data_IF_210264750227
#
_entry.id   IF_210264750227
#
_cell.length_a   1.000
_cell.length_b   1.000
_cell.length_c   1.000
_cell.angle_alpha   90.00
_cell.angle_beta   90.00
_cell.angle_gamma   90.00
#
_symmetry.space_group_name_H-M   'P 1'
#
loop_
_entity.id
_entity.type
_entity.pdbx_description
1 polymer ?
#
# COMPACT_ATOMS: atom_id res chain seq x y z
N UNK A 1 -24.04 1.77 34.42
CA UNK A 1 -25.00 1.70 33.03
C UNK A 1 -23.90 1.39 31.62
N UNK A 2 -23.03 2.03 31.49
CA UNK A 2 -22.52 2.41 30.20
C UNK A 2 -22.09 1.06 30.44
N UNK A 3 -21.06 0.66 31.56
CA UNK A 3 -20.27 -0.77 31.49
C UNK A 3 -21.28 -1.76 31.15
N UNK A 4 -22.50 -2.33 32.17
CA UNK A 4 -23.75 -3.12 31.46
C UNK A 4 -24.12 -3.47 29.86
N UNK A 5 -23.94 -2.08 29.19
CA UNK A 5 -24.49 -1.84 27.86
C UNK A 5 -23.04 -2.70 27.20
N UNK A 6 -21.97 -2.01 27.81
CA UNK A 6 -20.62 -3.25 26.51
C UNK A 6 -21.10 -4.37 26.56
N UNK A 7 -20.80 -4.84 27.97
CA UNK A 7 -20.97 -6.23 28.75
C UNK A 7 -22.07 -7.12 27.62
N UNK A 8 -23.48 -6.22 27.50
CA UNK A 8 -24.39 -6.57 27.06
C UNK A 8 -23.98 -6.72 25.12
N UNK A 9 -23.03 -6.35 24.73
CA UNK A 9 -22.52 -6.31 23.61
C UNK A 9 -23.44 -5.09 22.75
N UNK A 10 -24.22 -4.39 23.56
CA UNK A 10 -24.93 -2.80 23.41
C UNK A 10 -24.10 -1.27 22.91
N UNK A 11 -22.84 -1.88 21.68
CA UNK A 11 -22.13 -1.20 21.57
C UNK A 11 -21.96 0.74 21.48
N UNK A 12 -23.26 0.79 20.36
CA UNK A 12 -23.66 1.70 19.97
C UNK A 12 -24.72 2.74 21.49
N UNK A 13 -25.10 2.15 22.12
CA UNK A 13 -25.93 2.34 23.34
C UNK A 13 -24.63 2.90 24.44
N UNK A 14 -23.87 1.92 24.92
CA UNK A 14 -22.51 2.21 24.83
C UNK A 14 -21.87 3.44 25.15
N UNK A 15 -21.60 3.66 24.37
CA UNK A 15 -21.03 5.26 23.37
C UNK A 15 -21.95 6.02 23.81
N UNK A 16 -22.83 5.99 23.54
CA UNK A 16 -24.00 7.62 24.15
C UNK A 16 -23.62 7.76 25.33
N UNK A 17 -23.29 7.03 26.20
CA UNK A 17 -23.48 6.86 27.50
C UNK A 17 -21.78 7.22 28.29
N UNK A 18 -21.03 6.34 27.60
CA UNK A 18 -19.59 6.87 27.85
C UNK A 18 -18.87 8.13 27.19
N UNK A 19 -19.72 8.80 26.08
CA UNK A 19 -19.79 10.18 26.21
C UNK A 19 -20.08 11.24 27.07
N UNK A 20 -21.47 10.75 27.37
CA UNK A 20 -21.97 12.03 28.52
C UNK A 20 -21.04 11.64 30.18
N UNK A 21 -20.14 10.65 30.07
CA UNK A 21 -19.71 10.59 31.83
C UNK A 21 -18.15 10.68 31.32
N UNK A 22 -17.63 10.63 30.19
CA UNK A 22 -15.90 10.80 30.28
C UNK A 22 -15.89 12.21 30.94
N UNK A 23 -16.11 13.20 30.62
CA UNK A 23 -15.65 14.56 31.18
C UNK A 23 -15.49 14.09 32.89
N UNK A 24 -16.75 13.58 33.45
CA UNK A 24 -16.78 13.22 34.63
C UNK A 24 -15.49 12.73 35.68
N UNK A 25 -14.84 11.59 34.59
CA UNK A 25 -14.69 10.15 35.21
C UNK A 25 -12.87 11.10 34.65
N UNK A 26 -12.74 12.01 34.05
CA UNK A 26 -11.04 12.20 33.82
C UNK A 26 -10.17 12.63 35.26
N UNK A 27 -9.33 11.69 35.35
CA UNK A 27 -8.36 11.55 36.53
C UNK A 27 -8.95 10.82 37.82
N UNK A 28 -9.97 10.40 37.58
CA UNK A 28 -10.40 9.35 38.57
C UNK A 28 -9.75 7.78 38.72
N UNK A 29 -9.89 6.79 39.32
CA UNK A 29 -9.53 5.40 39.27
C UNK A 29 -10.25 4.44 38.44
N UNK A 30 -11.47 4.87 37.91
CA UNK A 30 -12.17 4.36 37.14
C UNK A 30 -11.81 4.44 35.65
N UNK A 31 -11.51 5.42 35.52
CA UNK A 31 -10.86 6.48 33.54
C UNK A 31 -10.44 5.89 33.62
N UNK A 32 -9.54 4.81 32.97
CA UNK A 32 -8.70 3.66 32.08
C UNK A 32 -9.50 2.89 32.04
N UNK A 33 -10.50 2.28 32.96
CA UNK A 33 -11.32 1.27 32.07
C UNK A 33 -12.67 1.49 31.44
N UNK A 34 -12.86 3.08 31.95
CA UNK A 34 -14.43 3.34 31.31
C UNK A 34 -13.69 3.88 29.66
N UNK A 35 -12.81 4.74 29.56
CA UNK A 35 -11.74 4.80 28.39
C UNK A 35 -11.62 3.69 27.61
N UNK A 36 -10.66 3.00 27.64
CA UNK A 36 -10.75 1.31 26.97
C UNK A 36 -11.88 0.81 26.64
N UNK A 37 -12.95 0.80 27.12
CA UNK A 37 -14.32 -0.07 26.82
C UNK A 37 -14.81 1.23 26.03
N UNK A 38 -14.79 2.39 26.02
CA UNK A 38 -15.30 3.53 25.31
C UNK A 38 -14.69 3.21 23.69
N UNK A 39 -13.05 3.28 23.87
CA UNK A 39 -12.21 3.16 22.26
C UNK A 39 -13.15 1.69 21.64
N UNK A 40 -13.11 0.88 22.68
CA UNK A 40 -13.40 -0.74 21.99
C UNK A 40 -14.77 -0.50 21.64
N UNK A 41 -15.67 0.42 22.27
CA UNK A 41 -17.21 0.55 21.58
C UNK A 41 -17.15 0.72 20.25
N UNK A 42 -16.55 1.83 19.75
CA UNK A 42 -15.94 2.55 18.90
C UNK A 42 -15.58 1.81 17.68
N UNK A 43 -14.56 1.13 17.87
CA UNK A 43 -14.26 0.12 17.17
C UNK A 43 -15.04 -1.04 17.26
N UNK A 44 -16.05 -1.57 17.67
CA UNK A 44 -16.62 -2.93 17.28
C UNK A 44 -18.04 -2.23 16.37
N UNK A 45 -17.96 -0.92 16.44
CA UNK A 45 -19.21 -0.35 15.63
C UNK A 45 -18.73 0.35 14.61
N UNK A 46 -17.54 0.21 13.88
CA UNK A 46 -16.71 0.17 13.14
C UNK A 46 -16.57 1.67 12.45
N UNK A 47 -16.66 2.87 13.71
CA UNK A 47 -15.95 3.94 13.96
C UNK A 47 -14.86 4.47 14.03
N UNK A 48 -14.11 3.50 13.16
CA UNK A 48 -12.49 3.46 12.89
C UNK A 48 -11.88 5.12 13.42
N UNK A 49 -12.47 6.04 12.87
CA UNK A 49 -11.88 7.43 12.93
C UNK A 49 -11.72 7.74 14.56
N UNK A 50 -12.84 7.66 15.04
CA UNK A 50 -12.86 7.95 16.58
C UNK A 50 -12.50 7.32 17.18
N UNK A 51 -12.10 5.76 16.95
CA UNK A 51 -11.53 4.93 17.71
C UNK A 51 -10.11 4.78 17.85
N UNK A 52 -9.29 4.82 16.89
CA UNK A 52 -7.90 5.25 16.32
C UNK A 52 -7.35 6.64 17.32
N UNK A 53 -8.32 7.46 17.55
CA UNK A 53 -7.83 8.47 18.33
C UNK A 53 -8.17 8.71 19.49
N UNK A 54 -8.84 7.71 19.63
CA UNK A 54 -9.60 7.23 21.65
C UNK A 54 -8.47 6.55 21.94
N UNK A 55 -8.05 5.65 21.40
CA UNK A 55 -7.01 4.74 21.68
C UNK A 55 -5.41 5.00 21.89
N UNK A 56 -5.24 6.13 21.13
CA UNK A 56 -3.79 7.31 21.03
C UNK A 56 -4.15 7.68 22.38
N UNK A 57 -5.25 8.42 22.30
CA UNK A 57 -5.48 9.44 23.80
C UNK A 57 -5.72 8.41 25.35
N UNK A 58 -6.22 7.07 24.89
CA UNK A 58 -5.70 6.27 26.08
C UNK A 58 -4.38 5.81 26.56
N UNK A 59 -4.05 5.04 25.38
CA UNK A 59 -2.39 4.90 25.56
C UNK A 59 -1.60 5.97 26.05
N UNK A 60 -1.36 7.16 26.08
CA UNK A 60 -1.26 8.37 26.27
C UNK A 60 -1.69 8.80 27.38
N UNK A 61 -2.46 8.79 28.01
CA UNK A 61 -2.98 8.84 29.15
C UNK A 61 -3.10 7.73 30.26
N UNK A 62 -2.91 6.60 30.01
CA UNK A 62 -2.54 5.46 31.20
C UNK A 62 -1.55 4.51 30.49
N UNK A 63 0.14 5.38 30.40
CA UNK A 63 0.85 4.36 30.02
C UNK A 63 1.38 3.13 30.56
N UNK A 64 1.33 3.36 32.08
CA UNK A 64 1.29 1.92 32.77
C UNK A 64 0.14 0.88 32.91
N UNK A 65 -0.99 1.03 31.97
CA UNK A 65 -2.00 0.03 31.70
C UNK A 65 -1.70 -1.00 31.02
N UNK A 66 -1.91 -2.16 31.42
CA UNK A 66 -1.70 -3.53 31.04
C UNK A 66 -2.13 -3.72 29.47
N UNK A 67 -3.22 -3.01 29.34
CA UNK A 67 -3.96 -2.11 27.86
C UNK A 67 -3.19 -1.87 26.79
N UNK A 68 -2.43 -1.05 27.26
CA UNK A 68 -1.54 -0.01 26.34
C UNK A 68 -1.12 -0.70 25.24
N UNK A 69 -0.44 -1.89 25.43
CA UNK A 69 -0.18 -2.99 24.19
C UNK A 69 -1.19 -3.04 23.03
N UNK A 70 -2.25 -3.97 23.62
CA UNK A 70 -3.42 -4.12 22.66
C UNK A 70 -4.23 -2.84 22.33
N UNK A 71 -4.10 -1.84 23.10
CA UNK A 71 -5.02 -0.35 22.53
C UNK A 71 -3.90 0.54 21.54
N UNK A 72 -2.68 0.30 21.35
CA UNK A 72 -1.68 0.72 20.32
C UNK A 72 -2.12 -0.01 19.20
N UNK A 73 -2.10 -1.49 19.29
CA UNK A 73 -2.45 -2.27 18.30
C UNK A 73 -4.11 -1.70 17.90
N UNK A 74 -4.51 -1.96 18.30
CA UNK A 74 -6.24 -1.50 17.64
C UNK A 74 -6.44 -0.23 16.97
N UNK A 75 -5.39 0.81 17.99
CA UNK A 75 -5.33 2.12 17.37
C UNK A 75 -5.09 1.80 16.21
N UNK A 76 -3.78 1.82 15.85
CA UNK A 76 -3.04 1.35 14.10
C UNK A 76 -3.55 0.49 13.37
N UNK A 77 -4.67 -0.69 14.20
CA UNK A 77 -5.44 -1.13 13.17
C UNK A 77 -6.66 -0.07 12.28
N UNK A 78 -7.41 0.63 13.34
CA UNK A 78 -8.37 1.52 13.22
C UNK A 78 -7.62 2.23 11.88
N UNK A 79 -6.75 2.84 11.54
CA UNK A 79 -6.06 3.64 11.14
C UNK A 79 -6.06 2.70 9.14
N UNK A 80 -5.40 1.67 9.50
CA UNK A 80 -5.51 0.68 8.33
C UNK A 80 -6.49 0.50 7.98
N UNK A 81 -7.73 0.39 8.15
CA UNK A 81 -9.18 0.64 8.15
C UNK A 81 -9.52 1.73 7.29
N UNK A 82 -8.95 2.71 7.74
CA UNK A 82 -9.32 3.95 6.70
C UNK A 82 -8.77 4.05 5.45
N UNK A 83 -7.92 3.30 5.35
CA UNK A 83 -6.51 3.49 4.11
C UNK A 83 -7.59 3.13 3.05
N UNK A 84 -7.49 3.67 1.98
CA UNK A 84 -8.73 4.04 0.89
C UNK A 84 -7.82 3.02 -0.47
N UNK A 85 -8.77 2.97 -1.46
CA UNK A 85 -8.40 2.24 -2.18
C UNK A 85 -6.93 2.87 -3.36
N UNK A 86 -6.01 2.27 -4.05
CA UNK A 86 -5.36 2.88 -4.45
C UNK A 86 -5.12 3.98 -5.14
N UNK A 87 -6.08 3.92 -5.82
CA UNK A 87 -6.58 4.82 -6.82
C UNK A 87 -6.59 6.31 -6.10
N UNK A 88 -6.85 6.24 -5.10
CA UNK A 88 -7.58 7.82 -4.24
C UNK A 88 -6.16 8.44 -3.52
N UNK A 89 -6.26 9.08 -2.97
CA UNK A 89 -5.33 9.90 -1.98
C UNK A 89 -4.84 8.85 -0.92
N UNK A 90 -3.21 8.84 -0.83
CA UNK A 90 -2.73 7.30 0.45
C UNK A 90 -2.39 8.39 1.77
N UNK A 91 -2.99 9.53 2.00
CA UNK A 91 -2.49 10.26 3.54
C UNK A 91 -2.85 9.15 4.77
N UNK A 92 -4.18 8.53 4.29
CA UNK A 92 -4.33 7.72 5.48
C UNK A 92 -3.59 6.55 5.55
N UNK A 93 -2.64 6.07 4.43
CA UNK A 93 -2.44 4.77 3.97
C UNK A 93 -0.48 4.74 5.21
N UNK A 94 -0.53 5.91 4.62
CA UNK A 94 0.84 6.46 5.25
C UNK A 94 1.02 6.90 6.74
N UNK A 95 -0.18 7.26 6.99
CA UNK A 95 -0.83 7.15 8.78
C UNK A 95 -0.74 6.36 9.15
N UNK A 96 -1.26 5.08 8.45
CA UNK A 96 -1.77 3.78 8.93
C UNK A 96 -0.33 2.94 9.36
N UNK A 97 0.39 3.08 8.09
CA UNK A 97 1.97 2.17 8.19
C UNK A 97 3.03 2.52 9.42
N UNK A 98 2.60 4.56 9.34
CA UNK A 98 3.46 5.27 10.55
C UNK A 98 3.31 4.49 12.30
N UNK A 99 1.70 4.65 12.38
CA UNK A 99 1.30 3.78 13.38
C UNK A 99 1.49 2.56 13.61
N UNK A 100 1.60 1.46 12.95
CA UNK A 100 1.65 -0.14 12.67
C UNK A 100 3.61 0.26 12.81
N UNK A 101 3.94 0.72 11.95
CA UNK A 101 5.50 0.58 12.56
C UNK A 101 6.03 1.02 13.75
N UNK A 102 5.33 2.22 14.54
CA UNK A 102 5.66 2.81 15.82
C UNK A 102 5.21 1.21 16.49
N UNK A 103 4.36 0.69 16.49
CA UNK A 103 3.51 -0.21 17.41
C UNK A 103 4.52 -1.63 17.52
N UNK A 104 5.33 -2.00 16.21
CA UNK A 104 6.47 -2.96 16.04
C UNK A 104 7.60 -2.15 16.55
N UNK A 105 8.13 -1.07 16.30
CA UNK A 105 9.16 -1.02 17.05
C UNK A 105 9.12 -0.92 18.52
N UNK A 106 7.98 -0.37 19.21
CA UNK A 106 7.93 -0.74 20.72
C UNK A 106 7.38 -1.63 21.40
N UNK A 107 6.66 -2.97 20.63
CA UNK A 107 6.57 -4.31 21.32
C UNK A 107 7.08 -5.33 20.33
N UNK A 108 8.58 -5.31 19.95
CA UNK A 108 8.75 -6.68 19.32
C UNK A 108 8.40 -7.67 19.66
N UNK A 109 7.98 -8.10 20.83
CA UNK A 109 7.53 -9.41 21.25
C UNK A 109 6.23 -9.64 21.48
N UNK A 110 5.73 -8.69 20.59
CA UNK A 110 4.17 -8.61 21.23
C UNK A 110 3.71 -9.68 20.22
N UNK A 111 2.59 -10.28 20.87
CA UNK A 111 1.46 -11.36 19.98
C UNK A 111 0.79 -11.01 19.05
N UNK A 112 0.69 -9.60 18.51
CA UNK A 112 -0.27 -8.62 17.71
C UNK A 112 1.63 -8.39 16.23
N UNK A 113 2.09 -8.98 16.65
CA UNK A 113 3.79 -8.52 15.99
C UNK A 113 3.40 -9.08 14.45
N UNK A 114 3.19 -10.46 14.40
CA UNK A 114 3.04 -11.06 12.88
C UNK A 114 1.95 -10.36 12.15
N UNK A 115 0.41 -10.24 13.01
CA UNK A 115 -0.48 -9.77 12.26
C UNK A 115 -0.06 -7.98 11.57
N UNK A 116 0.52 -7.31 12.94
CA UNK A 116 1.00 -5.92 12.66
C UNK A 116 1.97 -6.07 11.36
N UNK A 117 2.78 -6.37 11.00
CA UNK A 117 3.83 -6.75 10.08
C UNK A 117 3.06 -7.26 8.47
N UNK A 118 2.33 -8.10 8.70
CA UNK A 118 1.21 -8.24 7.53
C UNK A 118 0.43 -7.51 6.78
N UNK A 119 0.04 -6.74 7.93
CA UNK A 119 -0.99 -4.81 7.65
C UNK A 119 0.45 -4.35 6.76
N UNK A 120 1.20 -3.53 7.08
CA UNK A 120 1.97 -3.10 6.81
C UNK A 120 2.57 -3.75 5.41
N UNK A 121 2.84 -4.78 5.38
CA UNK A 121 2.87 -5.85 3.75
C UNK A 121 1.79 -5.22 2.51
N UNK A 122 0.81 -5.03 3.18
CA UNK A 122 -0.85 -5.01 2.36
C UNK A 122 -0.78 -3.62 2.02
N UNK A 123 -0.46 -2.97 3.34
CA UNK A 123 -0.84 -1.54 2.91
C UNK A 123 0.66 -0.59 1.52
N UNK A 124 2.04 -1.30 2.33
CA UNK A 124 3.02 -1.32 1.25
C UNK A 124 2.51 -1.52 -0.25
N UNK A 125 2.09 -2.77 -0.56
CA UNK A 125 2.00 -3.32 -1.79
C UNK A 125 1.13 -2.35 -2.40
N UNK A 126 -0.24 -1.95 -1.56
CA UNK A 126 -0.92 -0.77 -1.96
C UNK A 126 -0.97 0.48 -2.75
N UNK A 127 0.62 1.02 -2.23
CA UNK A 127 1.38 2.36 -2.66
C UNK A 127 2.10 1.40 -4.10
N UNK A 128 2.23 0.68 -3.59
CA UNK A 128 3.61 0.25 -5.32
C UNK A 128 2.31 -0.03 -6.14
N UNK A 129 1.27 -0.52 -6.11
CA UNK A 129 0.39 -0.66 -6.87
C UNK A 129 0.20 0.67 -7.46
N UNK A 130 -0.63 1.17 -6.85
CA UNK A 130 -0.80 3.15 -7.21
C UNK A 130 0.47 3.68 -8.27
N UNK A 131 2.00 3.16 -7.65
CA UNK A 131 3.05 3.55 -8.04
C UNK A 131 3.35 2.91 -10.05
N UNK A 132 2.86 1.47 -9.58
CA UNK A 132 2.84 1.13 -10.75
C UNK A 132 1.91 1.82 -12.30
N UNK A 133 0.50 1.41 -11.15
CA UNK A 133 -0.03 2.01 -11.85
C UNK A 133 -0.44 3.41 -12.65
N UNK A 134 0.33 4.64 -12.08
CA UNK A 134 1.24 6.03 -12.52
C UNK A 134 2.23 5.01 -13.28
N UNK A 135 2.67 4.74 -13.42
CA UNK A 135 3.62 4.48 -14.80
C UNK A 135 2.67 4.14 -15.85
N UNK A 136 2.01 2.68 -15.67
CA UNK A 136 0.87 2.35 -16.55
C UNK A 136 0.42 3.34 -17.18
N UNK A 137 -0.11 4.05 -17.04
CA UNK A 137 -0.95 5.30 -17.32
C UNK A 137 -0.29 6.05 -18.70
N UNK A 138 1.01 6.45 -18.17
CA UNK A 138 1.61 6.37 -19.83
C UNK A 138 1.82 5.92 -20.84
N UNK A 139 1.68 4.34 -20.62
CA UNK A 139 2.17 3.52 -21.97
C UNK A 139 0.55 3.61 -22.36
N UNK A 140 -0.42 3.82 -21.49
CA UNK A 140 -2.24 4.11 -22.09
C UNK A 140 -2.36 5.09 -22.73
N UNK A 141 -1.64 6.03 -22.62
CA UNK A 141 -2.27 7.41 -23.44
C UNK A 141 -0.94 7.13 -24.52
N UNK A 142 0.04 6.51 -24.58
CA UNK A 142 1.01 6.56 -26.07
C UNK A 142 1.81 7.02 -25.60
N UNK A 143 1.77 7.77 -24.19
CA UNK A 143 3.27 8.88 -24.03
C UNK A 143 4.48 7.47 -23.46
N UNK A 144 5.09 6.32 -24.55
CA UNK A 144 5.81 5.66 -24.10
C UNK A 144 7.29 6.26 -23.55
N UNK A 145 7.59 7.43 -24.03
CA UNK A 145 8.97 7.81 -23.42
C UNK A 145 9.28 8.13 -21.89
N UNK A 146 7.59 8.85 -21.69
CA UNK A 146 7.84 8.99 -20.23
C UNK A 146 7.38 7.81 -19.66
N UNK A 147 6.82 6.85 -20.19
CA UNK A 147 6.63 5.19 -19.44
C UNK A 147 7.72 5.02 -19.24
N UNK A 148 8.49 4.46 -20.13
CA UNK A 148 10.08 3.64 -20.34
C UNK A 148 10.74 4.08 -19.07
N UNK A 149 10.78 5.86 -18.41
CA UNK A 149 11.14 6.20 -17.47
C UNK A 149 10.35 6.43 -16.38
N UNK A 150 9.34 6.39 -16.23
CA UNK A 150 8.50 5.80 -15.53
C UNK A 150 8.45 4.64 -14.85
N UNK A 151 8.46 3.26 -15.60
CA UNK A 151 8.66 2.11 -14.99
C UNK A 151 10.33 1.63 -14.83
N UNK A 152 11.25 2.57 -14.87
CA UNK A 152 12.66 2.84 -14.39
C UNK A 152 12.78 3.25 -13.05
N UNK A 153 12.42 3.88 -13.14
CA UNK A 153 12.11 4.93 -11.54
C UNK A 153 11.24 3.96 -10.45
N UNK A 154 10.22 3.07 -11.43
CA UNK A 154 9.29 1.98 -10.30
C UNK A 154 10.46 0.93 -9.52
N UNK A 155 10.52 0.44 -10.49
CA UNK A 155 12.09 -0.73 -10.49
C UNK A 155 13.03 -0.31 -9.63
N UNK A 156 13.55 0.87 -9.83
CA UNK A 156 14.57 1.42 -8.48
C UNK A 156 13.97 1.78 -7.28
N UNK A 157 12.75 1.82 -7.03
CA UNK A 157 12.43 2.36 -5.83
C UNK A 157 11.35 1.28 -5.09
N UNK A 158 11.20 0.70 -5.96
CA UNK A 158 10.68 -1.06 -5.38
C UNK A 158 10.73 -2.50 -6.12
N UNK A 159 12.62 -2.69 -5.38
CA UNK A 159 13.10 -3.99 -5.66
C UNK A 159 12.70 -5.00 -5.56
N UNK A 160 11.80 -4.76 -4.45
CA UNK A 160 11.26 -6.25 -4.48
C UNK A 160 9.43 -6.56 -4.29
N UNK A 161 9.15 -5.37 -5.51
CA UNK A 161 7.83 -5.19 -5.92
C UNK A 161 7.55 -6.31 -5.98
N UNK A 162 5.96 -6.74 -6.08
CA UNK A 162 5.67 -8.27 -6.63
C UNK A 162 4.96 -7.81 -8.28
N UNK A 163 5.21 -6.33 -8.57
CA UNK A 163 4.29 -5.84 -9.70
C UNK A 163 5.96 -5.50 -11.06
N UNK A 164 7.21 -5.92 -10.51
CA UNK A 164 8.71 -6.08 -11.07
C UNK A 164 8.14 -6.83 -12.61
N UNK A 165 7.54 -7.81 -12.66
CA UNK A 165 7.52 -8.68 -13.96
C UNK A 165 6.53 -7.59 -14.97
N UNK A 166 5.62 -7.08 -14.38
CA UNK A 166 4.53 -6.31 -15.29
C UNK A 166 5.34 -5.11 -15.58
N UNK A 167 5.93 -4.36 -14.93
CA UNK A 167 6.54 -3.33 -15.22
C UNK A 167 7.93 -3.61 -15.96
N UNK A 168 8.70 -4.50 -15.90
CA UNK A 168 9.29 -5.30 -17.05
C UNK A 168 8.31 -5.40 -18.50
N UNK A 169 7.39 -5.85 -18.31
CA UNK A 169 6.82 -5.92 -19.44
C UNK A 169 6.08 -4.78 -20.36
N UNK A 170 5.60 -3.27 -19.31
CA UNK A 170 4.97 -2.62 -20.17
C UNK A 170 6.20 -1.70 -20.29
N UNK A 171 7.14 -1.80 -19.89
CA UNK A 171 8.41 -0.72 -20.19
C UNK A 171 8.97 -1.54 -21.31
N UNK A 172 9.05 -2.59 -21.97
CA UNK A 172 9.38 -3.21 -23.42
C UNK A 172 8.02 -3.33 -24.04
N UNK A 173 6.75 -2.93 -23.89
CA UNK A 173 5.60 -2.83 -24.68
C UNK A 173 6.20 -1.39 -25.20
N UNK A 174 6.43 -0.21 -24.06
CA UNK A 174 6.29 1.42 -24.35
C UNK A 174 7.53 1.23 -25.22
N UNK A 175 8.58 0.39 -25.50
CA UNK A 175 9.58 1.33 -25.68
C UNK A 175 9.74 0.32 -27.57
N UNK A 176 8.94 -1.07 -27.46
CA UNK A 176 8.42 -1.55 -28.93
C UNK A 176 7.47 -0.43 -29.70
N UNK A 177 6.42 0.11 -28.64
CA UNK A 177 5.62 0.81 -29.48
C UNK A 177 6.27 2.13 -30.11
N UNK A 178 7.71 2.43 -29.41
CA UNK A 178 7.95 3.91 -29.30
C UNK A 178 9.24 3.61 -30.97
N UNK A 179 9.57 2.29 -30.83
CA UNK A 179 10.49 2.40 -31.90
C UNK A 179 9.67 1.92 -33.10
N UNK A 180 8.66 1.21 -33.49
CA UNK A 180 8.20 1.17 -34.80
C UNK A 180 7.27 2.24 -35.19
N UNK A 181 6.52 3.27 -34.08
CA UNK A 181 6.33 4.39 -34.90
C UNK A 181 6.97 5.68 -34.86
N UNK A 182 8.84 5.07 -35.17
CA UNK A 182 9.49 5.89 -35.22
C UNK A 182 10.03 6.61 -36.70
N UNK A 183 10.52 7.83 -36.94
CA UNK A 183 11.24 8.54 -38.36
C UNK A 183 12.40 7.57 -38.05
N UNK A 184 12.55 7.12 -39.38
CA UNK A 184 13.74 5.96 -39.51
C UNK A 184 14.98 6.55 -38.89
N UNK A 185 15.51 7.90 -38.78
CA UNK A 185 17.05 8.47 -37.93
C UNK A 185 17.33 7.96 -36.86
N UNK A 186 15.92 7.20 -36.25
CA UNK A 186 15.29 7.20 -34.85
C UNK A 186 14.97 5.82 -34.50
N UNK A 187 14.76 5.08 -35.60
CA UNK A 187 14.27 3.61 -35.32
C UNK A 187 15.27 2.75 -34.70
N UNK A 188 16.18 2.37 -35.62
CA UNK A 188 17.65 1.61 -35.60
C UNK A 188 17.85 1.80 -34.10
N UNK A 189 18.16 3.04 -33.52
CA UNK A 189 18.47 3.46 -31.76
C UNK A 189 17.61 3.00 -31.13
N UNK A 190 15.86 2.63 -31.29
CA UNK A 190 14.93 2.53 -30.71
C UNK A 190 14.88 1.10 -30.73
N UNK A 191 15.02 0.48 -31.64
CA UNK A 191 14.99 -0.80 -32.04
C UNK A 191 15.81 -1.88 -30.54
N UNK A 192 17.33 -1.08 -31.18
CA UNK A 192 18.07 -1.64 -29.75
C UNK A 192 17.37 -1.13 -28.77
N UNK A 193 16.68 -0.09 -28.16
CA UNK A 193 16.60 -0.43 -26.51
C UNK A 193 15.31 -0.81 -26.17
N UNK A 194 14.88 -1.36 -27.53
CA UNK A 194 13.38 -2.56 -27.26
C UNK A 194 13.65 -3.98 -27.07
N UNK A 195 15.03 -4.18 -27.46
CA UNK A 195 15.43 -5.42 -27.33
C UNK A 195 16.56 -5.79 -25.95
N UNK A 196 16.86 -4.65 -26.00
CA UNK A 196 17.40 -4.42 -24.40
C UNK A 196 16.31 -4.79 -23.47
N UNK A 197 14.97 -4.16 -23.34
CA UNK A 197 14.20 -4.54 -22.54
C UNK A 197 13.34 -5.85 -22.33
N UNK A 198 13.55 -6.31 -23.39
CA UNK A 198 13.14 -7.25 -23.73
C UNK A 198 13.84 -8.20 -23.05
N UNK A 199 15.34 -8.58 -23.19
CA UNK A 199 16.23 -9.08 -22.66
C UNK A 199 16.57 -8.88 -21.17
N UNK A 200 15.95 -7.84 -20.89
CA UNK A 200 15.72 -7.48 -18.92
C UNK A 200 14.14 -8.30 -18.81
N UNK A 201 13.51 -8.05 -18.99
CA UNK A 201 12.23 -9.16 -19.08
C UNK A 201 12.61 -10.45 -18.95
N UNK A 202 13.05 -11.16 -19.72
CA UNK A 202 13.56 -12.47 -19.84
C UNK A 202 14.45 -12.82 -18.89
N UNK A 203 15.49 -12.04 -18.78
CA UNK A 203 16.78 -12.18 -17.95
C UNK A 203 15.67 -12.92 -16.45
N UNK A 204 14.86 -11.41 -15.89
CA UNK A 204 14.22 -11.50 -14.59
C UNK A 204 13.12 -12.56 -14.21
N UNK A 205 12.65 -12.95 -15.62
CA UNK A 205 11.34 -14.44 -15.39
C UNK A 205 11.57 -14.76 -17.14
N UNK A 206 12.38 -15.79 -17.03
CA UNK A 206 12.33 -16.96 -18.45
C UNK A 206 10.86 -16.97 -18.62
N UNK A 207 10.02 -17.91 -17.79
CA UNK A 207 8.80 -18.05 -18.28
C UNK A 207 7.90 -17.22 -17.52
N UNK A 208 7.82 -15.92 -17.97
CA UNK A 208 6.68 -14.84 -17.64
C UNK A 208 5.66 -15.15 -18.63
N UNK A 209 4.42 -14.93 -18.10
CA UNK A 209 3.67 -14.83 -18.34
C UNK A 209 3.24 -14.33 -19.65
N UNK A 210 4.08 -13.24 -19.89
CA UNK A 210 3.85 -12.25 -21.03
C UNK A 210 4.88 -12.84 -22.35
N UNK A 211 5.02 -13.93 -22.10
CA UNK A 211 6.61 -14.73 -23.32
C UNK A 211 6.02 -14.91 -24.48
N UNK A 212 4.76 -15.38 -24.66
CA UNK A 212 4.12 -15.69 -26.08
C UNK A 212 4.12 -13.78 -26.85
N UNK A 213 3.77 -13.25 -26.13
CA UNK A 213 3.59 -12.01 -26.81
C UNK A 213 4.74 -11.17 -26.74
N UNK A 214 5.46 -10.73 -26.00
CA UNK A 214 6.85 -10.31 -25.99
C UNK A 214 7.93 -11.13 -27.33
N UNK A 215 7.76 -12.83 -27.25
CA UNK A 215 8.45 -13.19 -28.91
C UNK A 215 7.98 -12.45 -29.67
N UNK A 216 6.89 -12.71 -29.93
CA UNK A 216 5.99 -12.23 -31.43
C UNK A 216 6.47 -10.18 -31.67
N UNK A 217 6.72 -9.76 -30.57
CA UNK A 217 7.23 -8.15 -30.45
C UNK A 217 8.57 -8.19 -30.93
N UNK A 218 9.68 -9.08 -30.40
CA UNK A 218 10.87 -9.43 -30.35
C UNK A 218 11.07 -9.82 -32.17
N UNK A 219 10.31 -11.17 -32.52
CA UNK A 219 10.63 -11.28 -34.19
C UNK A 219 10.01 -9.90 -34.71
N UNK A 220 9.22 -9.32 -34.44
CA UNK A 220 9.21 -8.11 -35.25
C UNK A 220 10.17 -6.93 -35.31
N UNK A 221 10.71 -6.54 -34.30
CA UNK A 221 11.73 -5.98 -33.95
C UNK A 221 12.80 -6.41 -34.92
N UNK A 222 13.21 -7.56 -34.63
CA UNK A 222 14.30 -8.43 -35.51
C UNK A 222 14.36 -8.06 -36.93
N UNK A 223 12.89 -8.04 -37.56
CA UNK A 223 12.91 -8.00 -39.19
C UNK A 223 13.24 -6.50 -38.90
N UNK A 224 12.35 -5.67 -38.71
CA UNK A 224 13.03 -4.35 -38.66
C UNK A 224 14.09 -3.61 -38.88
N UNK A 225 15.01 -4.43 -37.75
CA UNK A 225 16.39 -4.31 -37.90
C UNK A 225 17.40 -4.55 -38.89
N UNK A 226 16.62 -5.75 -39.75
CA UNK A 226 17.35 -6.14 -41.31
C UNK A 226 17.44 -4.99 -42.26
N UNK A 227 16.86 -3.88 -42.70
CA UNK A 227 16.68 -2.79 -43.09
C UNK A 227 17.86 -1.59 -42.98
N UNK A 228 18.57 -2.18 -41.56
CA UNK A 228 19.75 -1.13 -41.55
C UNK A 228 21.08 -1.93 -41.15
N UNK A 229 20.82 -3.46 -41.68
CA UNK A 229 21.80 -4.34 -41.36
C UNK A 229 22.95 -4.39 -42.94
N UNK A 230 22.96 -3.31 -43.67
CA UNK A 230 23.56 -3.29 -44.97
C UNK A 230 24.91 -2.52 -44.74
#
# INVERSE_FOLDING_TARGET
>A
MATKMYEANKHNKAIRLFEQIAPSYKGKPQAERLFYMYSQSLYKTNQFYLAGYQFESFSAGYPKSEKVEEALFLGAKCFSKLSPVYSLDQVDTYKAIDKLQNFIDVYPNSAYLAEANSMVKVLREKLEKKAFENAKQYNTISDYKAAMVAFDNFIINYPGTPFKEKALFYKFDSAYNLAINSVSAKMEERLNAAVAAYQSLIKFKPDTEYKTKADEMLARIENDLKQFSK
#
